data_IF_094807182004
#
_entry.id   IF_094807182004
#
_cell.length_a   1.000
_cell.length_b   1.000
_cell.length_c   1.000
_cell.angle_alpha   90.00
_cell.angle_beta   90.00
_cell.angle_gamma   90.00
#
_symmetry.space_group_name_H-M   'P 1'
#
loop_
_entity.id
_entity.type
_entity.pdbx_description
1 polymer ?
#
# COMPACT_ATOMS: atom_id res chain seq x y z
N UNK A 1 12.26 9.76 13.12
CA UNK A 1 11.13 9.03 12.67
C UNK A 1 11.91 7.98 11.39
N UNK A 2 12.09 6.94 11.59
CA UNK A 2 11.65 6.18 9.92
C UNK A 2 10.45 5.94 10.04
N UNK A 3 10.04 5.94 8.60
CA UNK A 3 9.02 6.27 8.07
C UNK A 3 8.60 5.25 6.74
N UNK A 4 7.71 3.98 7.13
CA UNK A 4 7.29 3.12 5.87
C UNK A 4 6.21 3.28 5.13
N UNK A 5 6.26 2.72 4.21
CA UNK A 5 4.84 2.80 3.60
C UNK A 5 4.58 1.51 2.71
N UNK A 6 3.44 0.52 3.02
CA UNK A 6 2.99 -0.31 2.82
C UNK A 6 2.06 -0.70 1.90
N UNK A 7 1.91 -1.07 0.26
CA UNK A 7 1.32 -0.59 -0.58
C UNK A 7 0.72 -1.74 -1.06
N UNK A 8 -0.36 -1.87 -1.67
CA UNK A 8 -0.88 -3.61 -2.10
C UNK A 8 -2.08 -2.99 -3.00
N UNK A 9 -2.33 -3.92 -3.77
CA UNK A 9 -3.67 -3.53 -4.69
C UNK A 9 -4.87 -3.39 -3.99
N UNK A 10 -5.06 -4.69 -2.92
CA UNK A 10 -6.11 -4.68 -2.20
C UNK A 10 -6.02 -4.67 -0.49
N UNK A 11 -6.93 -4.50 0.17
CA UNK A 11 -6.93 -4.36 1.50
C UNK A 11 -6.94 -6.21 2.08
N UNK A 12 -6.94 -6.88 1.27
CA UNK A 12 -7.15 -8.09 1.88
C UNK A 12 -5.50 -8.81 1.78
N UNK A 13 -4.45 -8.37 0.63
CA UNK A 13 -3.28 -8.61 0.80
C UNK A 13 -2.62 -7.89 2.00
N UNK A 14 -2.63 -6.71 2.40
CA UNK A 14 -2.35 -6.39 3.70
C UNK A 14 -2.78 -7.20 5.10
N UNK A 15 -3.95 -7.28 5.20
CA UNK A 15 -4.63 -7.81 6.57
C UNK A 15 -4.29 -9.61 6.40
N UNK A 16 -4.81 -10.17 5.44
CA UNK A 16 -4.01 -11.35 5.30
C UNK A 16 -2.21 -11.91 5.56
N UNK A 17 -1.76 -11.55 4.33
CA UNK A 17 -0.05 -11.82 4.53
C UNK A 17 0.86 -10.66 5.20
N UNK A 18 0.34 -9.42 6.04
CA UNK A 18 1.43 -8.57 5.73
C UNK A 18 1.43 -7.73 7.11
N UNK A 19 0.08 -8.22 7.90
CA UNK A 19 0.72 -7.45 9.39
C UNK A 19 1.35 -7.79 9.87
N UNK A 20 2.50 -9.19 10.19
CA UNK A 20 3.91 -9.73 10.60
C UNK A 20 4.75 -8.63 10.39
N UNK A 21 4.64 -8.75 9.23
CA UNK A 21 5.87 -7.49 8.48
C UNK A 21 5.56 -6.32 9.16
N UNK A 22 4.25 -5.58 9.06
CA UNK A 22 4.36 -4.57 9.54
C UNK A 22 4.88 -4.35 11.01
N UNK A 23 4.35 -5.10 12.00
CA UNK A 23 4.82 -5.57 13.20
C UNK A 23 6.58 -5.56 13.62
N UNK A 24 7.29 -6.31 12.09
CA UNK A 24 8.58 -6.46 12.36
C UNK A 24 9.60 -4.88 11.77
N UNK A 25 8.72 -4.44 11.07
CA UNK A 25 9.06 -2.73 10.84
C UNK A 25 9.03 -1.91 11.92
N UNK A 26 7.60 -2.08 12.16
CA UNK A 26 7.54 -1.12 13.65
C UNK A 26 8.58 -1.51 14.92
N UNK A 27 8.79 -2.78 15.24
CA UNK A 27 10.22 -3.13 15.83
C UNK A 27 11.38 -2.39 15.23
N UNK A 28 11.79 -2.38 14.49
CA UNK A 28 12.64 -1.84 13.60
C UNK A 28 12.76 -0.18 13.64
N UNK A 29 11.23 0.71 14.44
CA UNK A 29 11.39 1.85 14.51
C UNK A 29 10.65 2.48 13.44
N UNK A 30 10.47 1.81 12.80
CA UNK A 30 9.46 2.41 11.55
C UNK A 30 7.89 3.02 11.97
N UNK A 31 7.49 4.03 11.38
CA UNK A 31 5.85 4.62 11.45
C UNK A 31 5.34 3.83 10.16
N UNK A 32 4.73 2.74 10.42
CA UNK A 32 4.32 2.47 9.07
C UNK A 32 2.92 2.96 8.40
N UNK A 33 2.77 3.44 7.53
CA UNK A 33 1.35 3.75 6.78
C UNK A 33 1.07 2.87 5.69
N UNK A 34 -0.44 2.40 5.39
CA UNK A 34 -0.60 1.94 4.43
C UNK A 34 -1.40 2.62 3.23
N UNK A 35 -1.32 1.71 2.19
CA UNK A 35 -1.95 2.33 0.86
C UNK A 35 -2.35 1.23 0.23
N UNK A 36 -3.84 0.72 -0.03
CA UNK A 36 -4.37 -0.14 -0.95
C UNK A 36 -5.63 0.46 -1.25
N UNK A 37 -6.21 -0.52 -1.74
CA UNK A 37 -7.93 -0.53 -2.22
C UNK A 37 -8.87 -1.06 -0.93
N UNK A 38 -9.67 0.19 -0.03
CA UNK A 38 -10.62 -1.09 0.74
C UNK A 38 -12.27 -1.28 0.32
N UNK A 39 -12.02 -1.09 -1.43
CA UNK A 39 -13.80 -0.81 -2.22
C UNK A 39 -14.04 -2.41 -2.20
N UNK A 40 -14.92 -2.43 -3.25
CA UNK A 40 -15.88 -2.86 -3.63
C UNK A 40 -14.65 -4.60 -4.79
N UNK A 41 -13.60 -4.16 -4.64
CA UNK A 41 -12.97 -5.50 -5.30
C UNK A 41 -11.77 -6.45 -4.66
N UNK A 42 -12.26 -5.69 -3.07
CA UNK A 42 -11.95 -7.21 -2.23
C UNK A 42 -12.28 -7.83 -2.16
N UNK A 43 -11.96 -9.34 -1.98
CA UNK A 43 -12.28 -10.55 -1.40
C UNK A 43 -12.73 -10.55 -0.12
N UNK A 44 -12.91 -9.39 0.64
CA UNK A 44 -13.01 -9.27 1.95
C UNK A 44 -14.16 -8.41 1.78
N UNK A 45 -15.34 -9.12 2.96
CA UNK A 45 -16.49 -8.73 2.81
C UNK A 45 -16.74 -7.04 3.67
N UNK A 46 -17.62 -6.56 3.45
CA UNK A 46 -17.60 -5.18 4.01
C UNK A 46 -17.84 -5.27 5.82
N UNK A 47 -18.06 -5.63 6.62
CA UNK A 47 -17.85 -6.17 7.70
C UNK A 47 -16.25 -6.30 7.92
N UNK A 48 -16.17 -6.93 7.41
CA UNK A 48 -14.13 -7.53 7.79
C UNK A 48 -13.41 -5.84 7.53
N UNK A 49 -13.86 -5.90 6.54
CA UNK A 49 -13.13 -3.96 6.07
C UNK A 49 -13.06 -3.39 7.11
N UNK A 50 -14.18 -3.00 7.85
CA UNK A 50 -14.59 -2.23 8.64
C UNK A 50 -13.88 -2.41 10.14
N UNK A 51 -13.74 -3.78 10.40
CA UNK A 51 -13.00 -4.51 11.22
C UNK A 51 -11.70 -4.02 11.06
N UNK A 52 -11.01 -4.62 9.90
CA UNK A 52 -9.57 -3.85 9.58
C UNK A 52 -9.40 -2.74 10.20
N UNK A 53 -10.35 -1.49 9.57
CA UNK A 53 -9.92 -0.19 9.34
C UNK A 53 -9.67 -0.11 10.95
N UNK A 54 -10.63 -0.54 11.68
CA UNK A 54 -10.39 -0.21 13.25
C UNK A 54 -9.69 -0.71 14.01
N UNK A 55 -8.74 -1.93 13.34
CA UNK A 55 -7.62 -1.93 13.80
C UNK A 55 -6.59 -1.03 13.40
N UNK A 56 -6.33 -1.00 12.30
CA UNK A 56 -5.65 0.26 11.83
C UNK A 56 -5.73 1.60 12.77
N UNK A 57 -6.62 1.80 13.37
CA UNK A 57 -7.07 3.05 13.80
C UNK A 57 -6.48 3.00 15.87
N UNK A 58 -6.77 1.77 15.90
CA UNK A 58 -6.24 1.33 17.24
C UNK A 58 -4.56 1.31 17.61
N UNK A 59 -4.14 0.88 16.26
CA UNK A 59 -2.46 0.75 16.08
C UNK A 59 -1.97 1.99 15.75
N UNK A 60 -3.06 3.13 15.70
CA UNK A 60 -2.35 4.10 15.17
C UNK A 60 -1.44 4.15 14.04
N UNK A 61 -2.02 3.24 12.75
CA UNK A 61 -1.33 2.86 11.86
C UNK A 61 -2.16 3.93 10.57
N UNK A 62 -1.90 4.90 10.04
CA UNK A 62 -2.62 5.76 8.97
C UNK A 62 -2.57 4.77 7.72
N UNK A 63 -3.83 5.14 7.24
CA UNK A 63 -4.05 4.02 5.87
C UNK A 63 -4.76 5.51 4.93
N UNK A 64 -4.12 5.12 3.96
CA UNK A 64 -4.88 6.20 2.57
C UNK A 64 -5.42 4.94 1.41
N UNK A 65 -6.54 5.31 0.88
CA UNK A 65 -7.60 4.28 -0.17
C UNK A 65 -7.28 4.53 -1.03
N UNK A 66 -6.73 3.93 -2.10
CA UNK A 66 -6.55 3.99 -3.42
C UNK A 66 -7.60 3.21 -3.71
N UNK A 67 -7.84 3.29 -5.91
CA UNK A 67 -8.89 3.10 -6.76
C UNK A 67 -7.91 1.93 -7.28
N UNK A 68 -6.81 1.18 -7.08
CA UNK A 68 -5.89 0.41 -7.42
C UNK A 68 -6.91 -0.94 -8.30
N UNK A 69 -6.73 -1.18 -9.79
CA UNK A 69 -8.03 -1.98 -9.86
C UNK A 69 -7.09 -3.70 -9.95
N UNK A 70 -7.94 -4.75 -9.67
CA UNK A 70 -7.27 -6.26 -9.64
C UNK A 70 -7.04 -6.59 -11.26
N UNK A 71 -7.61 -5.77 -12.35
CA UNK A 71 -7.81 -6.55 -13.12
C UNK A 71 -6.83 -5.55 -14.42
N UNK A 72 -5.83 -5.86 -15.46
CA UNK A 72 -4.84 -4.71 -15.80
C UNK A 72 -5.48 -4.07 -16.81
N UNK A 73 -7.25 -4.67 -17.70
CA UNK A 73 -8.20 -3.94 -18.36
C UNK A 73 -8.76 -2.52 -18.13
N UNK A 74 -8.26 -2.26 -16.83
CA UNK A 74 -9.20 -0.96 -15.93
C UNK A 74 -8.30 0.36 -16.21
N UNK A 75 -8.16 0.94 -17.13
CA UNK A 75 -6.86 1.93 -17.38
C UNK A 75 -7.04 3.39 -16.84
N UNK A 76 -8.29 3.75 -16.52
CA UNK A 76 -8.71 4.57 -15.78
C UNK A 76 -8.50 4.81 -14.14
N UNK A 77 -8.81 3.23 -13.71
CA UNK A 77 -8.57 3.18 -12.27
C UNK A 77 -6.76 3.06 -12.06
N UNK A 78 -6.54 2.70 -12.63
CA UNK A 78 -4.61 2.60 -13.14
C UNK A 78 -4.55 3.72 -12.70
N UNK A 79 -4.56 5.02 -13.86
CA UNK A 79 -4.41 6.35 -14.13
C UNK A 79 -4.92 6.86 -12.68
N UNK A 80 -5.98 6.72 -12.14
CA UNK A 80 -6.47 7.33 -10.79
C UNK A 80 -5.28 7.19 -9.47
N UNK A 81 -5.17 5.59 -9.21
CA UNK A 81 -4.28 5.00 -8.61
C UNK A 81 -2.96 5.62 -8.74
N UNK A 82 -2.29 5.60 -9.71
CA UNK A 82 -1.07 6.39 -9.92
C UNK A 82 -1.21 7.90 -9.48
N UNK A 83 -1.72 8.33 -9.66
CA UNK A 83 -1.91 9.66 -9.63
C UNK A 83 -2.41 10.01 -7.77
N UNK A 84 -3.18 9.33 -7.17
CA UNK A 84 -3.15 8.99 -5.82
C UNK A 84 -1.57 8.48 -5.28
N UNK A 85 -1.14 7.86 -5.84
CA UNK A 85 0.64 7.06 -5.28
C UNK A 85 1.33 8.66 -5.58
N UNK A 86 1.38 9.59 -6.23
CA UNK A 86 2.00 10.11 -6.87
C UNK A 86 2.10 11.35 -5.36
N UNK A 87 1.20 11.21 -5.00
CA UNK A 87 0.24 12.56 -4.47
C UNK A 87 0.75 12.28 -3.08
N UNK A 88 0.95 10.84 -2.44
CA UNK A 88 1.57 10.41 -1.23
C UNK A 88 3.25 10.71 -1.57
N UNK A 89 3.42 10.21 -3.04
CA UNK A 89 4.74 10.16 -2.53
C UNK A 89 5.42 12.25 -2.77
N UNK A 90 4.53 13.01 -3.01
CA UNK A 90 4.79 14.19 -2.82
C UNK A 90 4.96 14.88 -1.34
N UNK A 91 3.86 14.45 -0.95
CA UNK A 91 3.20 15.20 0.94
C UNK A 91 3.94 14.23 1.81
N UNK A 92 4.49 13.27 1.79
CA UNK A 92 5.42 12.20 2.62
C UNK A 92 6.63 12.00 1.87
N UNK A 93 7.53 11.56 3.02
CA UNK A 93 9.16 11.66 2.61
C UNK A 93 8.69 10.34 3.25
N UNK A 94 8.59 9.01 2.36
CA UNK A 94 8.90 7.57 3.18
C UNK A 94 10.53 7.19 2.97
N UNK A 95 11.07 6.62 4.22
CA UNK A 95 12.63 5.93 3.52
C UNK A 95 12.20 4.45 3.20
N UNK A 96 11.17 3.77 3.36
CA UNK A 96 11.11 2.51 2.72
C UNK A 96 9.91 2.55 2.33
N UNK A 97 9.33 1.97 0.67
CA UNK A 97 8.07 1.61 0.28
C UNK A 97 8.23 0.26 0.18
N UNK A 98 7.49 -0.52 0.49
CA UNK A 98 7.21 -2.05 0.13
C UNK A 98 5.99 -2.12 -0.58
N UNK A 99 6.06 -2.58 -2.20
CA UNK A 99 4.96 -2.98 -2.70
C UNK A 99 4.94 -4.19 -3.14
N UNK A 100 3.54 -4.74 -2.93
CA UNK A 100 3.41 -5.76 -3.38
C UNK A 100 2.08 -5.82 -4.99
N UNK A 101 1.51 -6.85 -5.03
CA UNK A 101 1.40 -7.15 -6.66
C UNK A 101 1.50 -6.70 -7.81
N UNK A 102 1.51 -7.26 -9.34
CA UNK A 102 1.57 -6.31 -10.30
C UNK A 102 0.98 -5.41 -10.35
N UNK A 103 0.15 -5.23 -10.44
CA UNK A 103 -0.23 -3.97 -11.08
C UNK A 103 0.01 -2.81 -9.88
N UNK A 104 -0.38 -2.48 -8.77
CA UNK A 104 0.15 -1.91 -7.74
C UNK A 104 1.29 -1.93 -7.21
N UNK A 105 1.86 -2.95 -7.95
CA UNK A 105 4.11 -2.70 -8.01
C UNK A 105 4.31 -2.06 -8.95
N UNK A 106 3.88 -1.94 -9.85
CA UNK A 106 4.15 -1.21 -11.27
C UNK A 106 3.84 0.48 -11.03
N UNK A 107 2.77 0.50 -10.81
CA UNK A 107 2.07 2.21 -10.51
C UNK A 107 2.96 2.53 -9.68
N UNK A 108 2.67 2.34 -8.12
CA UNK A 108 4.16 2.70 -7.21
C UNK A 108 5.19 2.33 -7.48
N UNK A 109 5.71 1.73 -8.09
CA UNK A 109 7.54 2.30 -8.37
C UNK A 109 7.63 3.76 -9.53
N UNK A 110 6.75 3.67 -10.23
CA UNK A 110 6.46 4.46 -11.21
C UNK A 110 5.97 5.58 -10.15
N UNK A 111 5.39 6.08 -9.18
CA UNK A 111 4.52 6.94 -8.39
C UNK A 111 5.86 7.44 -7.83
N UNK A 112 6.57 6.77 -7.06
CA UNK A 112 7.67 7.41 -5.96
C UNK A 112 9.30 7.34 -6.92
N UNK A 113 9.66 6.77 -8.36
CA UNK A 113 10.89 6.87 -9.06
C UNK A 113 11.22 8.18 -8.66
N UNK A 114 10.81 9.43 -8.30
CA UNK A 114 11.76 10.76 -7.90
C UNK A 114 11.97 10.50 -6.49
N UNK A 115 11.21 10.09 -5.22
CA UNK A 115 11.37 9.94 -4.31
C UNK A 115 12.88 8.71 -4.36
N UNK A 116 13.12 7.79 -5.16
CA UNK A 116 14.14 6.61 -4.96
C UNK A 116 15.50 7.42 -5.52
N UNK A 117 15.03 8.64 -5.88
CA UNK A 117 16.86 9.84 -6.23
C UNK A 117 16.79 10.37 -5.01
N UNK A 118 16.29 11.14 -3.88
CA UNK A 118 15.96 11.37 -2.24
C UNK A 118 16.21 10.31 -1.70
N UNK A 119 16.50 8.91 -1.62
CA UNK A 119 16.68 8.25 -1.03
C UNK A 119 15.58 7.41 -0.69
N UNK A 120 14.72 7.22 -0.79
CA UNK A 120 13.51 6.24 -0.36
C UNK A 120 13.61 4.98 -1.03
N UNK A 121 13.69 3.86 -0.26
CA UNK A 121 14.66 2.33 -0.96
C UNK A 121 12.84 1.84 -1.38
N UNK A 122 12.77 1.44 -2.55
CA UNK A 122 11.18 0.44 -2.90
C UNK A 122 11.99 -1.18 -2.86
N UNK A 123 10.95 -1.67 -2.13
CA UNK A 123 11.38 -3.24 -2.24
C UNK A 123 9.97 -3.72 -2.69
N UNK A 124 9.97 -4.88 -3.82
CA UNK A 124 8.88 -5.22 -4.43
C UNK A 124 8.49 -6.82 -4.01
N UNK A 125 7.58 -7.19 -3.62
CA UNK A 125 7.67 -8.58 -3.66
C UNK A 125 6.23 -9.11 -4.55
N UNK A 126 6.74 -9.84 -5.18
CA UNK A 126 6.15 -10.63 -6.15
C UNK A 126 5.05 -11.76 -5.20
N UNK A 127 3.62 -11.48 -5.63
CA UNK A 127 3.46 -12.86 -4.82
C UNK A 127 2.33 -13.06 -6.09
N UNK A 128 2.65 -14.56 -6.20
CA UNK A 128 1.27 -15.15 -7.14
C UNK A 128 0.38 -15.70 -6.47
N UNK A 129 -1.18 -14.91 -7.04
CA UNK A 129 -2.11 -15.58 -6.79
C UNK A 129 -2.69 -16.44 -7.70
N UNK A 130 -3.02 -17.22 -7.56
CA UNK A 130 -3.26 -19.10 -8.00
C UNK A 130 -4.73 -19.26 -7.47
#
# INVERSE_FOLDING_TARGET
MKKALMNASVASMIYKFNMDNIEILEKFGYQVDIACNFGKENPMNPEDINKFKRILKERNIRFFETSCPRKIMALNKMLSTYKQLKKIAKSEQYHLVHTQSPIGGVLCRLAFRNARKTGTKIIYTAMDFI
#
